data_IF_641957443238
#
_entry.id   IF_641957443238
#
_cell.length_a   1.000
_cell.length_b   1.000
_cell.length_c   1.000
_cell.angle_alpha   90.00
_cell.angle_beta   90.00
_cell.angle_gamma   90.00
#
_symmetry.space_group_name_H-M   'P 1'
#
loop_
_entity.id
_entity.type
_entity.pdbx_description
1 polymer ?
#
# COMPACT_ATOMS: atom_id res chain seq x y z
N UNK A 1 34.46 -33.19 21.23
CA UNK A 1 33.06 -32.88 22.47
C UNK A 1 32.49 -32.09 21.85
N UNK A 2 30.82 -32.18 21.87
CA UNK A 2 30.16 -31.13 20.86
C UNK A 2 29.93 -29.95 22.05
N UNK A 3 29.82 -30.20 23.50
CA UNK A 3 29.83 -29.65 24.45
C UNK A 3 31.14 -28.45 24.76
N UNK A 4 32.22 -28.71 24.58
CA UNK A 4 33.44 -27.89 24.60
C UNK A 4 33.00 -27.11 23.47
N UNK A 5 33.04 -27.60 22.34
CA UNK A 5 32.97 -26.39 21.03
C UNK A 5 31.75 -25.50 21.54
N UNK A 6 30.71 -25.76 21.97
CA UNK A 6 29.65 -25.02 22.55
C UNK A 6 30.33 -23.57 23.48
N UNK A 7 30.84 -23.93 24.85
CA UNK A 7 31.40 -23.49 25.19
C UNK A 7 32.66 -22.80 24.97
N UNK A 8 33.07 -23.29 24.03
CA UNK A 8 34.62 -21.98 23.00
C UNK A 8 33.75 -20.98 22.73
N UNK A 9 32.85 -21.42 21.63
CA UNK A 9 31.94 -20.99 21.01
C UNK A 9 31.51 -19.24 21.65
N UNK A 10 30.76 -19.83 22.99
CA UNK A 10 29.77 -18.77 23.71
C UNK A 10 30.92 -17.55 24.25
N UNK A 11 32.03 -18.54 24.76
CA UNK A 11 33.22 -17.24 25.38
C UNK A 11 33.75 -15.99 23.94
N UNK A 12 34.02 -17.12 22.80
CA UNK A 12 34.48 -16.17 21.59
C UNK A 12 33.14 -15.09 21.16
N UNK A 13 31.87 -15.50 21.18
CA UNK A 13 30.83 -14.44 21.31
C UNK A 13 30.85 -13.24 22.41
N UNK A 14 31.01 -13.94 23.66
CA UNK A 14 31.28 -12.54 24.80
C UNK A 14 32.42 -11.29 24.58
N UNK A 15 33.87 -12.47 24.55
CA UNK A 15 34.81 -12.02 24.14
C UNK A 15 34.42 -10.47 23.23
N UNK A 16 34.03 -11.02 22.11
CA UNK A 16 33.78 -10.46 21.03
C UNK A 16 32.76 -8.94 21.23
N UNK A 17 31.81 -9.69 21.97
CA UNK A 17 30.98 -8.37 22.60
C UNK A 17 31.27 -7.46 23.42
N UNK A 18 31.87 -7.41 24.28
CA UNK A 18 33.00 -7.30 25.52
C UNK A 18 34.21 -6.04 24.76
N UNK A 19 34.72 -7.44 23.85
CA UNK A 19 35.68 -6.02 23.05
C UNK A 19 35.23 -4.53 22.69
N UNK A 20 33.72 -4.29 21.66
CA UNK A 20 33.32 -3.71 21.25
C UNK A 20 33.01 -2.24 22.07
N UNK A 21 32.94 -2.25 22.97
CA UNK A 21 33.41 -0.50 23.86
C UNK A 21 34.43 -0.35 23.88
N UNK A 22 35.90 -1.37 24.48
CA UNK A 22 37.12 -0.93 24.28
C UNK A 22 38.02 -0.41 22.87
N UNK A 23 36.77 -0.82 21.94
CA UNK A 23 37.41 -0.60 19.97
C UNK A 23 36.56 0.86 19.80
N UNK A 24 35.91 1.06 20.65
CA UNK A 24 34.89 2.09 20.34
C UNK A 24 35.91 3.74 19.65
N UNK A 25 37.46 3.26 20.32
CA UNK A 25 38.33 4.67 19.77
C UNK A 25 38.46 4.36 18.93
N UNK A 26 38.74 3.10 17.92
CA UNK A 26 39.03 2.47 16.41
C UNK A 26 38.13 2.39 15.76
N UNK A 27 37.92 2.76 14.62
CA UNK A 27 36.33 2.78 13.93
C UNK A 27 36.36 1.62 13.01
N UNK A 28 37.57 1.88 12.50
CA UNK A 28 38.13 0.29 11.64
C UNK A 28 38.00 -0.90 11.95
N UNK A 29 38.88 -1.02 13.62
CA UNK A 29 38.87 -2.16 14.73
C UNK A 29 37.33 -3.01 15.08
N UNK A 30 36.58 -1.28 15.12
CA UNK A 30 34.68 -1.95 15.47
C UNK A 30 34.01 -2.25 14.25
N UNK A 31 34.38 -1.91 13.08
CA UNK A 31 33.58 -2.65 12.32
C UNK A 31 34.12 -4.03 12.12
N UNK A 32 35.49 -4.41 11.69
CA UNK A 32 36.18 -5.73 11.70
C UNK A 32 35.59 -6.58 13.01
N UNK A 33 35.48 -6.11 13.96
CA UNK A 33 34.71 -6.98 15.29
C UNK A 33 33.76 -6.92 14.75
N UNK A 34 32.72 -6.14 14.34
CA UNK A 34 31.04 -6.87 14.19
C UNK A 34 30.99 -7.72 12.94
N UNK A 35 31.96 -7.72 12.39
CA UNK A 35 32.34 -8.64 10.79
C UNK A 35 32.87 -9.87 11.32
N UNK A 36 33.33 -9.91 12.61
CA UNK A 36 33.77 -11.34 13.04
C UNK A 36 32.74 -11.50 13.55
N UNK A 37 32.07 -11.17 14.33
CA UNK A 37 30.78 -11.53 14.99
C UNK A 37 29.34 -12.18 14.28
N UNK A 38 29.54 -11.40 13.42
CA UNK A 38 28.54 -11.73 12.08
C UNK A 38 28.70 -13.00 11.37
N UNK A 39 30.26 -13.11 11.34
CA UNK A 39 30.64 -14.40 11.06
C UNK A 39 30.52 -15.66 12.25
N UNK A 40 30.75 -15.08 13.19
CA UNK A 40 30.43 -16.54 14.26
C UNK A 40 29.25 -16.70 14.11
N UNK A 41 27.77 -15.58 14.35
CA UNK A 41 26.51 -16.15 14.51
C UNK A 41 26.24 -17.29 13.10
N UNK A 42 26.94 -16.80 12.20
CA UNK A 42 26.52 -17.60 10.70
C UNK A 42 27.27 -18.86 11.17
N UNK A 43 28.82 -19.48 11.39
CA UNK A 43 28.95 -20.43 11.89
C UNK A 43 27.80 -21.05 12.49
N UNK A 44 27.41 -20.54 14.42
CA UNK A 44 26.00 -20.86 14.55
C UNK A 44 25.31 -21.45 14.26
N UNK A 45 24.78 -20.94 13.48
CA UNK A 45 23.55 -21.31 12.61
C UNK A 45 23.87 -22.45 11.86
N UNK A 46 24.99 -22.85 11.07
CA UNK A 46 25.05 -24.02 10.43
C UNK A 46 25.58 -24.99 11.78
N UNK A 47 26.20 -24.67 12.80
CA UNK A 47 26.78 -25.40 13.72
C UNK A 47 25.54 -26.23 14.54
N UNK A 48 24.71 -25.43 15.40
CA UNK A 48 23.34 -26.01 16.11
C UNK A 48 21.92 -26.10 15.10
N UNK A 49 22.32 -25.75 13.91
CA UNK A 49 20.67 -25.68 13.12
C UNK A 49 19.81 -24.85 13.04
N UNK A 50 20.51 -23.91 14.06
CA UNK A 50 18.86 -23.16 14.64
C UNK A 50 19.38 -21.82 13.56
N UNK A 51 18.16 -21.18 13.08
CA UNK A 51 18.05 -20.25 11.98
C UNK A 51 18.05 -18.65 12.89
N UNK A 52 17.82 -19.09 14.53
CA UNK A 52 18.10 -17.33 15.13
C UNK A 52 19.07 -16.72 14.87
N UNK A 53 20.15 -17.78 14.79
CA UNK A 53 21.59 -16.95 15.02
C UNK A 53 21.86 -15.90 13.49
N UNK A 54 21.01 -16.59 12.74
CA UNK A 54 20.72 -15.51 11.14
C UNK A 54 20.54 -13.96 11.30
N UNK A 55 19.32 -14.14 12.34
CA UNK A 55 19.12 -12.68 12.80
C UNK A 55 20.05 -12.00 13.34
N UNK A 56 20.78 -12.55 13.97
CA UNK A 56 22.05 -11.97 14.94
C UNK A 56 23.17 -11.53 14.15
N UNK A 57 23.23 -12.64 13.15
CA UNK A 57 24.43 -12.20 12.00
C UNK A 57 24.15 -11.13 10.91
N UNK A 58 22.69 -10.91 10.46
CA UNK A 58 21.92 -10.18 9.34
C UNK A 58 22.31 -8.43 10.54
N UNK A 59 21.71 -8.62 11.92
CA UNK A 59 21.74 -7.32 12.37
C UNK A 59 23.13 -6.82 12.49
N UNK A 60 24.16 -7.85 13.10
CA UNK A 60 25.26 -7.55 13.42
C UNK A 60 26.22 -6.89 12.22
N UNK A 61 26.09 -7.51 11.27
CA UNK A 61 26.58 -7.28 9.71
C UNK A 61 25.68 -5.68 9.17
N UNK A 62 24.64 -5.49 9.59
CA UNK A 62 23.54 -4.08 8.71
C UNK A 62 24.37 -2.76 9.89
N UNK A 63 24.81 -3.02 11.10
CA UNK A 63 25.52 -2.20 12.14
C UNK A 63 26.95 -1.70 11.53
N UNK A 64 27.68 -3.07 11.49
CA UNK A 64 28.89 -2.87 10.32
C UNK A 64 29.06 -2.33 8.94
N UNK A 65 28.40 -2.36 8.62
CA UNK A 65 27.88 -1.39 7.25
C UNK A 65 27.99 0.16 7.38
N UNK A 66 27.09 0.40 8.25
CA UNK A 66 27.28 1.82 8.58
C UNK A 66 27.95 2.20 9.75
N UNK A 67 28.71 1.51 10.01
CA UNK A 67 30.60 1.80 10.74
C UNK A 67 31.71 2.37 9.38
N UNK A 68 31.15 0.85 8.18
CA UNK A 68 32.03 1.25 7.10
C UNK A 68 31.92 2.75 6.11
N UNK A 69 30.72 2.77 6.42
CA UNK A 69 30.37 4.33 5.73
C UNK A 69 30.60 5.29 6.03
N UNK A 70 30.73 5.15 7.78
CA UNK A 70 30.89 6.04 8.20
C UNK A 70 32.89 6.22 8.59
N UNK A 71 33.53 5.27 8.14
CA UNK A 71 34.80 5.53 7.63
C UNK A 71 35.31 5.60 6.70
N UNK A 72 34.63 6.00 5.07
CA UNK A 72 35.16 6.10 3.92
C UNK A 72 34.32 7.86 3.87
N UNK A 73 33.73 8.44 5.14
CA UNK A 73 33.12 9.52 4.97
C UNK A 73 32.43 9.76 4.05
N UNK A 74 31.60 8.52 3.97
CA UNK A 74 29.84 8.93 2.61
C UNK A 74 29.18 8.35 3.53
N UNK A 75 29.39 9.05 4.82
CA UNK A 75 28.43 9.20 5.60
C UNK A 75 27.16 10.60 4.81
N UNK A 76 26.62 10.45 3.27
CA UNK A 76 25.60 11.05 3.18
C UNK A 76 24.55 10.25 3.09
N UNK A 77 23.42 10.90 3.03
CA UNK A 77 21.91 10.20 3.13
C UNK A 77 22.05 9.28 1.95
N UNK A 78 22.50 9.30 0.71
CA UNK A 78 22.63 9.28 -0.54
C UNK A 78 23.54 7.55 -1.11
N UNK A 79 24.51 7.62 0.22
CA UNK A 79 25.20 6.53 0.34
C UNK A 79 24.52 5.48 1.44
N UNK A 80 24.38 5.87 2.53
CA UNK A 80 23.51 5.66 3.40
C UNK A 80 22.00 4.19 2.80
N UNK A 81 21.30 5.05 1.49
CA UNK A 81 20.53 4.83 0.71
C UNK A 81 20.67 3.55 0.32
N UNK A 82 21.64 3.67 -0.63
CA UNK A 82 21.82 2.73 -1.52
C UNK A 82 22.78 1.83 -0.91
N UNK A 83 23.53 1.21 0.16
CA UNK A 83 24.01 1.04 0.93
C UNK A 83 22.93 -0.46 1.51
N UNK A 84 21.98 0.18 1.95
CA UNK A 84 21.29 -0.43 3.01
C UNK A 84 20.35 -1.47 1.90
N UNK A 85 19.94 -0.18 0.82
CA UNK A 85 18.53 -0.88 0.15
C UNK A 85 20.01 -2.79 -0.66
N UNK A 86 20.70 -2.26 -1.21
CA UNK A 86 21.65 -3.36 -1.75
C UNK A 86 22.28 -4.16 -0.46
N UNK A 87 22.28 -3.96 0.51
CA UNK A 87 22.06 -4.84 1.45
C UNK A 87 20.77 -5.83 1.35
N UNK A 88 19.99 -4.89 1.78
CA UNK A 88 18.19 -5.88 2.26
C UNK A 88 18.18 -6.63 0.72
N UNK A 89 18.53 -5.98 -0.55
CA UNK A 89 18.84 -7.05 -2.05
C UNK A 89 19.46 -8.36 -1.97
N UNK A 90 20.43 -8.01 -1.15
CA UNK A 90 21.28 -9.16 -0.87
C UNK A 90 20.76 -10.31 0.06
N UNK A 91 20.62 -9.85 0.99
CA UNK A 91 19.54 -10.59 1.71
C UNK A 91 18.19 -11.27 1.45
N UNK A 92 17.81 -10.62 0.80
CA UNK A 92 16.71 -11.32 -0.18
C UNK A 92 17.03 -12.23 -1.02
N UNK A 93 18.21 -11.87 -1.92
CA UNK A 93 18.14 -12.96 -2.96
C UNK A 93 19.22 -14.18 -2.22
N UNK A 94 19.91 -14.38 -0.93
CA UNK A 94 20.56 -15.10 -0.06
C UNK A 94 19.00 -15.86 0.39
N UNK A 95 18.19 -15.70 0.96
CA UNK A 95 17.11 -15.98 1.62
C UNK A 95 16.43 -16.71 0.48
N UNK A 96 16.47 -16.16 -0.61
CA UNK A 96 15.90 -17.41 -2.04
C UNK A 96 16.54 -18.28 -2.00
N UNK A 97 17.70 -18.03 -2.58
CA UNK A 97 18.96 -19.02 -2.99
C UNK A 97 18.47 -20.01 -1.93
N UNK A 98 18.62 -20.12 -0.58
CA UNK A 98 18.64 -20.98 0.73
C UNK A 98 17.36 -21.80 0.51
N UNK A 99 16.18 -20.93 0.22
CA UNK A 99 14.87 -21.81 0.03
C UNK A 99 15.15 -22.79 -1.36
N UNK A 100 15.47 -22.39 -2.09
CA UNK A 100 15.43 -23.26 -3.40
C UNK A 100 17.05 -24.64 -2.90
N UNK A 101 17.83 -24.38 -2.24
CA UNK A 101 18.89 -25.14 -1.51
C UNK A 101 17.64 -26.05 -0.87
N UNK A 102 16.68 -26.54 -0.48
CA UNK A 102 15.86 -27.08 0.42
C UNK A 102 16.42 -26.63 2.05
N UNK A 103 16.59 -25.89 1.90
CA UNK A 103 16.81 -24.95 3.14
C UNK A 103 15.67 -23.92 3.84
N UNK A 104 14.26 -24.02 3.50
CA UNK A 104 13.85 -22.73 3.86
C UNK A 104 13.26 -21.97 5.25
N UNK A 105 13.71 -23.00 6.54
CA UNK A 105 14.14 -22.41 7.45
C UNK A 105 15.00 -21.59 7.84
N UNK A 106 16.26 -21.11 7.01
CA UNK A 106 16.57 -20.06 7.07
C UNK A 106 16.40 -18.71 6.24
N UNK A 107 15.51 -18.49 5.32
CA UNK A 107 15.09 -17.74 4.43
C UNK A 107 14.24 -16.94 5.73
N UNK A 108 13.33 -17.23 6.50
CA UNK A 108 12.37 -16.37 7.20
C UNK A 108 13.42 -15.73 8.13
N UNK A 109 14.17 -15.37 8.71
CA UNK A 109 15.09 -14.65 9.78
C UNK A 109 16.07 -13.89 8.53
N UNK A 110 16.13 -14.27 7.27
CA UNK A 110 16.94 -13.15 6.10
C UNK A 110 16.04 -12.26 5.81
N UNK A 111 14.45 -12.55 5.70
CA UNK A 111 13.67 -11.75 4.77
C UNK A 111 12.81 -11.06 5.57
N UNK A 112 13.04 -11.28 7.23
CA UNK A 112 12.41 -10.33 8.35
C UNK A 112 13.13 -9.08 8.70
N UNK A 113 14.96 -9.62 8.32
CA UNK A 113 15.82 -8.79 8.70
C UNK A 113 16.08 -7.84 7.44
N UNK A 114 15.74 -8.18 6.31
CA UNK A 114 15.96 -7.75 4.91
C UNK A 114 14.57 -6.18 5.47
N UNK A 115 13.09 -7.01 5.52
CA UNK A 115 12.15 -5.77 5.51
C UNK A 115 12.52 -4.92 7.00
N UNK A 116 13.00 -5.25 8.08
CA UNK A 116 13.16 -4.53 8.44
C UNK A 116 14.59 -2.98 8.66
N UNK A 117 15.69 -3.55 7.39
CA UNK A 117 16.52 -2.86 6.69
C UNK A 117 16.17 -2.04 5.74
N UNK A 118 14.97 -2.30 4.99
CA UNK A 118 14.31 -1.38 4.12
C UNK A 118 13.36 -0.44 4.53
N UNK A 119 13.09 -0.71 6.04
CA UNK A 119 12.37 0.11 6.83
C UNK A 119 13.05 1.04 7.20
N UNK A 120 13.99 0.73 7.40
CA UNK A 120 15.58 1.74 8.01
C UNK A 120 15.96 2.37 7.07
N UNK A 121 15.71 1.95 5.62
CA UNK A 121 16.45 1.92 4.46
C UNK A 121 15.79 3.46 3.74
N UNK A 122 14.10 3.77 4.41
CA UNK A 122 12.99 4.64 3.83
C UNK A 122 13.50 6.14 4.41
N UNK A 123 13.89 6.16 5.15
CA UNK A 123 14.18 7.55 5.76
C UNK A 123 15.06 8.42 5.43
N UNK A 124 16.47 7.89 5.05
CA UNK A 124 17.43 8.44 4.53
C UNK A 124 17.08 8.43 2.70
N UNK A 125 16.29 7.60 2.51
CA UNK A 125 16.38 7.53 0.74
C UNK A 125 15.23 8.73 0.54
N UNK A 126 14.71 9.40 1.63
CA UNK A 126 13.30 10.01 1.20
C UNK A 126 14.06 11.51 1.85
N UNK A 127 15.20 11.59 2.42
CA UNK A 127 15.93 12.75 2.59
C UNK A 127 17.10 13.09 1.52
N UNK A 128 17.14 11.98 1.24
CA UNK A 128 18.60 11.99 0.19
C UNK A 128 17.85 13.43 -1.22
N UNK A 129 18.84 14.10 -1.90
CA UNK A 129 18.75 14.55 -2.88
C UNK A 129 18.39 14.14 -4.19
N UNK A 130 17.44 14.76 -5.30
CA UNK A 130 17.22 13.97 -6.66
C UNK A 130 18.38 13.95 -7.12
N UNK A 131 18.75 12.90 -8.20
CA UNK A 131 17.89 11.46 -8.49
C UNK A 131 17.79 10.54 -7.61
N UNK A 132 19.02 10.33 -6.53
CA UNK A 132 18.78 9.29 -5.63
C UNK A 132 18.10 9.10 -4.79
N UNK A 133 16.71 10.13 -4.68
CA UNK A 133 15.73 10.14 -3.88
C UNK A 133 14.44 8.97 -4.09
N UNK A 134 14.25 9.34 -5.97
CA UNK A 134 13.19 9.40 -6.61
C UNK A 134 13.53 7.49 -7.18
N UNK A 135 14.95 7.45 -7.43
CA UNK A 135 15.27 5.85 -7.96
C UNK A 135 15.50 5.20 -7.07
N UNK A 136 15.69 5.71 -5.42
CA UNK A 136 15.81 4.83 -4.00
C UNK A 136 14.44 4.21 -3.61
N UNK A 137 13.30 4.84 -4.04
CA UNK A 137 12.01 4.55 -3.56
C UNK A 137 11.61 4.17 -4.52
N UNK A 138 11.70 4.45 -5.73
CA UNK A 138 11.39 2.89 -6.92
C UNK A 138 12.18 1.89 -6.71
N UNK A 139 13.67 1.61 -5.99
CA UNK A 139 13.73 0.32 -5.94
C UNK A 139 13.69 -0.01 -4.53
N UNK A 140 13.33 0.54 -3.55
CA UNK A 140 12.52 -0.13 -2.58
C UNK A 140 11.28 -0.81 -2.43
N UNK A 141 10.27 0.07 -3.35
CA UNK A 141 9.34 -0.24 -4.56
C UNK A 141 9.37 -1.90 -4.81
N UNK A 142 10.08 -1.88 -5.57
CA UNK A 142 10.35 -2.71 -6.74
C UNK A 142 11.18 -4.18 -5.80
N UNK A 143 12.18 -4.47 -4.78
CA UNK A 143 12.31 -4.73 -3.55
C UNK A 143 10.92 -5.64 -2.79
N UNK A 144 9.81 -4.55 -2.79
CA UNK A 144 9.09 -5.19 -1.57
C UNK A 144 8.14 -6.30 -2.82
N UNK A 145 8.28 -5.70 -3.86
CA UNK A 145 7.41 -6.13 -4.85
C UNK A 145 7.75 -8.00 -5.39
N UNK A 146 8.97 -7.75 -5.63
CA UNK A 146 9.65 -8.86 -5.23
C UNK A 146 9.40 -9.63 -4.33
N UNK A 147 9.39 -9.34 -3.09
CA UNK A 147 9.05 -9.94 -2.42
C UNK A 147 7.80 -10.83 -2.10
N UNK A 148 7.27 -9.74 -2.10
CA UNK A 148 5.47 -10.10 -2.76
C UNK A 148 4.87 -11.53 -3.61
N UNK A 149 6.21 -11.10 -4.75
CA UNK A 149 6.13 -12.33 -5.58
C UNK A 149 6.51 -13.45 -5.09
N UNK A 150 7.85 -13.96 -4.78
CA UNK A 150 8.80 -14.83 -4.06
C UNK A 150 7.83 -15.72 -2.82
N UNK A 151 7.28 -14.96 -1.88
CA UNK A 151 6.52 -15.04 -1.13
C UNK A 151 4.99 -15.39 -1.20
N UNK A 152 4.75 -15.42 -2.51
CA UNK A 152 3.17 -15.49 -2.98
C UNK A 152 2.12 -14.78 -2.49
N UNK A 153 2.66 -14.45 -1.51
CA UNK A 153 1.81 -13.27 -0.51
C UNK A 153 1.40 -11.81 -0.83
N UNK A 154 0.28 -11.10 -1.24
CA UNK A 154 0.22 -10.12 -1.28
C UNK A 154 -0.16 -8.66 -0.66
N UNK A 155 0.52 -9.38 0.67
CA UNK A 155 0.32 -8.27 1.62
C UNK A 155 1.67 -7.57 1.41
N UNK A 156 2.75 -7.42 0.48
CA UNK A 156 3.90 -6.85 0.66
C UNK A 156 3.25 -5.54 -0.15
N UNK A 157 2.44 -6.20 -1.62
CA UNK A 157 2.03 -5.40 -2.29
C UNK A 157 1.36 -4.01 -1.72
N UNK A 158 0.61 -4.35 -0.58
CA UNK A 158 -0.04 -2.76 -0.13
C UNK A 158 0.91 -1.86 0.72
N UNK A 159 2.46 -2.24 0.74
CA UNK A 159 3.65 -1.42 0.44
C UNK A 159 4.07 -0.99 -0.57
N UNK A 160 4.67 -1.69 -1.66
CA UNK A 160 5.30 -1.54 -2.56
C UNK A 160 4.69 -0.96 -3.84
N UNK A 161 2.87 -0.91 -3.77
CA UNK A 161 2.55 -0.55 -4.53
C UNK A 161 2.26 1.44 -4.47
N UNK A 162 2.07 1.62 -3.53
CA UNK A 162 1.62 3.34 -2.24
C UNK A 162 3.31 3.56 -2.60
N UNK A 163 4.26 3.26 -1.87
CA UNK A 163 5.65 3.51 -2.22
C UNK A 163 6.46 3.94 -3.75
N UNK A 164 5.53 2.82 -4.37
CA UNK A 164 6.27 2.93 -5.82
C UNK A 164 5.00 4.28 -6.85
N UNK A 165 3.81 4.34 -6.19
CA UNK A 165 3.34 5.65 -6.50
C UNK A 165 4.20 7.11 -6.20
N UNK A 166 4.98 6.65 -4.97
CA UNK A 166 5.62 8.36 -4.37
C UNK A 166 6.87 8.40 -5.44
N UNK A 167 7.17 7.12 -6.01
CA UNK A 167 8.61 7.47 -6.38
C UNK A 167 7.90 8.09 -7.87
N UNK A 168 6.76 7.81 -8.53
CA UNK A 168 6.55 8.30 -9.38
C UNK A 168 5.90 9.97 -9.28
N UNK A 169 5.56 10.53 -7.92
CA UNK A 169 5.53 11.68 -7.68
C UNK A 169 6.62 12.31 -7.31
N UNK A 170 7.39 12.08 -6.73
CA UNK A 170 9.10 12.56 -7.00
C UNK A 170 9.83 12.64 -8.06
N UNK A 171 9.16 11.90 -9.12
CA UNK A 171 9.78 12.09 -10.10
C UNK A 171 9.06 13.66 -11.02
N UNK A 172 8.04 13.73 -10.81
CA UNK A 172 7.15 14.77 -11.21
C UNK A 172 8.02 16.03 -11.23
N UNK A 173 9.13 16.10 -9.78
CA UNK A 173 9.39 17.48 -9.58
C UNK A 173 10.33 17.83 -10.60
N UNK A 174 10.82 17.03 -11.63
CA UNK A 174 11.36 16.87 -12.72
C UNK A 174 10.79 18.36 -13.69
N UNK A 175 9.48 17.91 -13.42
CA UNK A 175 8.63 18.83 -14.45
C UNK A 175 8.57 20.51 -13.55
N UNK A 176 8.88 21.84 -14.16
CA UNK A 176 8.73 22.97 -13.60
C UNK A 176 7.18 23.05 -13.39
N UNK A 177 5.90 22.42 -14.13
CA UNK A 177 4.43 22.82 -13.62
C UNK A 177 3.88 21.21 -12.99
N UNK A 178 4.76 20.69 -12.75
CA UNK A 178 4.02 19.60 -12.09
C UNK A 178 3.35 19.18 -11.14
N UNK A 179 3.53 20.18 -9.96
CA UNK A 179 2.37 20.31 -8.76
C UNK A 179 1.40 21.03 -9.72
N UNK A 180 1.35 22.19 -10.09
CA UNK A 180 0.15 23.14 -10.79
C UNK A 180 -0.91 21.78 -11.28
N UNK A 181 -0.33 21.18 -11.73
CA UNK A 181 -1.25 20.41 -12.71
C UNK A 181 -0.99 18.43 -12.41
N UNK A 182 -0.68 18.39 -10.57
CA UNK A 182 -0.58 17.51 -10.11
C UNK A 182 -1.90 16.18 -10.47
N UNK A 183 -2.94 16.56 -10.54
CA UNK A 183 -3.94 16.22 -10.64
C UNK A 183 -4.25 15.42 -12.17
N UNK A 184 -3.86 16.07 -12.91
CA UNK A 184 -3.93 15.65 -14.26
C UNK A 184 -2.52 14.68 -14.55
N UNK A 185 -1.29 15.00 -13.89
CA UNK A 185 -0.16 13.87 -13.93
C UNK A 185 -0.21 12.66 -13.55
N UNK A 186 -1.23 12.85 -12.34
CA UNK A 186 -1.36 11.26 -11.29
C UNK A 186 -2.60 10.54 -12.37
N UNK A 187 -2.77 10.92 -13.44
CA UNK A 187 -3.58 10.21 -13.92
C UNK A 187 -2.99 8.57 -14.68
N UNK A 188 -2.27 9.44 -15.35
CA UNK A 188 -1.22 7.95 -15.93
C UNK A 188 -1.23 6.91 -15.02
N UNK A 189 -0.77 7.35 -13.92
CA UNK A 189 -0.37 6.42 -13.08
C UNK A 189 -1.66 5.59 -12.22
N UNK A 190 -2.52 6.33 -12.30
CA UNK A 190 -3.81 5.55 -11.78
C UNK A 190 -4.71 4.09 -12.88
N UNK A 191 -4.14 4.99 -13.93
CA UNK A 191 -4.69 3.96 -15.32
C UNK A 191 -3.71 2.86 -15.18
N UNK A 192 -2.45 3.35 -15.11
CA UNK A 192 -1.56 2.30 -14.78
C UNK A 192 -1.57 0.97 -13.63
N UNK A 193 -1.96 1.83 -12.39
CA UNK A 193 -2.36 1.05 -11.88
C UNK A 193 -3.66 -0.30 -11.85
N UNK A 194 -4.43 1.01 -12.39
CA UNK A 194 -6.57 -0.20 -12.70
C UNK A 194 -5.85 -1.21 -13.39
N UNK A 195 -5.08 -0.92 -14.92
CA UNK A 195 -4.77 -1.67 -15.58
C UNK A 195 -3.71 -3.19 -15.46
N UNK A 196 -2.70 -2.86 -14.23
CA UNK A 196 -1.98 -3.92 -13.51
C UNK A 196 -3.25 -4.47 -12.54
N UNK A 197 -4.04 -3.93 -12.12
CA UNK A 197 -5.19 -4.84 -11.65
C UNK A 197 -5.81 -5.38 -11.87
N UNK A 198 -6.30 -5.23 -13.36
CA UNK A 198 -7.10 -5.85 -13.99
C UNK A 198 -6.52 -7.40 -14.65
N UNK A 199 -5.33 -6.68 -14.92
CA UNK A 199 -4.09 -7.90 -15.42
C UNK A 199 -4.19 -8.92 -14.83
N UNK A 200 -3.83 -8.74 -13.39
CA UNK A 200 -3.73 -9.88 -12.10
C UNK A 200 -5.05 -10.30 -11.63
N UNK A 201 -5.96 -9.20 -12.17
CA UNK A 201 -7.33 -10.58 -11.65
C UNK A 201 -7.75 -11.52 -13.02
N UNK A 202 -7.21 -11.02 -14.40
CA UNK A 202 -7.41 -12.63 -15.51
C UNK A 202 -6.09 -13.42 -14.95
N UNK A 203 -5.14 -13.02 -14.46
CA UNK A 203 -3.80 -14.25 -14.10
C UNK A 203 -3.88 -14.77 -13.19
N UNK A 204 -4.50 -14.04 -11.98
CA UNK A 204 -3.98 -14.37 -10.78
C UNK A 204 -5.18 -14.89 -9.91
N UNK A 205 -5.67 -15.86 -10.07
CA UNK A 205 -7.44 -16.29 -9.43
C UNK A 205 -7.15 -16.14 -8.26
N UNK A 206 -8.04 -14.91 -7.22
CA UNK A 206 -7.91 -14.71 -6.10
C UNK A 206 -8.09 -16.01 -5.66
N UNK A 207 -7.73 -16.69 -4.42
CA UNK A 207 -7.96 -17.49 -3.34
C UNK A 207 -9.07 -17.08 -2.58
N UNK A 208 -10.38 -16.49 -3.22
CA UNK A 208 -11.48 -16.30 -2.46
C UNK A 208 -12.24 -17.21 -1.99
N UNK A 209 -12.20 -17.46 -0.94
CA UNK A 209 -12.55 -18.44 -0.29
C UNK A 209 -14.31 -18.93 -0.65
N UNK A 210 -14.39 -20.14 -0.50
CA UNK A 210 -15.72 -20.52 -1.44
C UNK A 210 -17.02 -20.33 -0.46
N UNK A 211 -16.54 -19.74 0.96
CA UNK A 211 -18.04 -19.66 1.30
C UNK A 211 -18.02 -17.70 1.46
N UNK A 212 -19.33 -17.31 1.25
CA UNK A 212 -19.50 -16.17 1.31
C UNK A 212 -19.32 -15.50 3.04
N UNK A 213 -18.77 -14.60 3.19
CA UNK A 213 -18.69 -14.03 4.99
C UNK A 213 -19.50 -14.63 5.58
N UNK A 214 -19.60 -14.53 6.75
CA UNK A 214 -20.83 -14.69 7.74
C UNK A 214 -21.53 -13.00 7.37
N UNK A 215 -22.53 -12.66 8.09
CA UNK A 215 -23.08 -11.17 7.77
C UNK A 215 -22.62 -10.65 8.97
N UNK A 216 -22.41 -9.42 8.65
CA UNK A 216 -21.61 -8.25 9.03
C UNK A 216 -22.45 -8.77 11.03
N UNK A 217 -24.13 -8.14 10.88
CA UNK A 217 -24.87 -8.00 11.71
C UNK A 217 -24.97 -9.63 12.60
N UNK A 218 -24.50 -10.51 11.99
CA UNK A 218 -25.10 -12.00 12.39
C UNK A 218 -23.72 -12.16 13.64
N UNK A 219 -22.66 -12.09 12.53
CA UNK A 219 -21.14 -12.60 13.68
C UNK A 219 -20.36 -10.94 13.11
N UNK A 220 -20.04 -10.11 13.75
CA UNK A 220 -19.29 -9.00 13.00
C UNK A 220 -17.88 -9.89 13.53
N UNK A 221 -17.20 -10.15 14.37
CA UNK A 221 -15.99 -10.54 14.85
C UNK A 221 -15.23 -11.44 13.78
N UNK A 222 -16.58 -12.21 13.11
CA UNK A 222 -16.38 -13.24 11.98
C UNK A 222 -16.41 -12.85 10.50
N UNK A 223 -17.18 -11.74 10.43
CA UNK A 223 -17.10 -11.07 9.59
C UNK A 223 -15.59 -10.08 8.85
N UNK A 224 -15.28 -9.42 10.05
CA UNK A 224 -14.15 -8.85 9.98
C UNK A 224 -13.08 -9.78 10.15
N UNK A 225 -12.52 -11.12 10.39
CA UNK A 225 -11.48 -11.98 10.05
C UNK A 225 -11.24 -12.86 8.31
N UNK A 226 -12.96 -13.10 8.41
CA UNK A 226 -13.39 -13.45 7.15
C UNK A 226 -12.63 -12.68 5.58
N UNK A 227 -13.42 -11.34 5.92
CA UNK A 227 -13.26 -9.91 5.25
C UNK A 227 -11.20 -9.78 5.06
N UNK A 228 -10.93 -9.64 5.94
CA UNK A 228 -9.55 -9.22 6.13
C UNK A 228 -8.47 -10.50 5.80
N UNK A 229 -8.85 -11.84 5.96
CA UNK A 229 -8.25 -12.94 5.11
C UNK A 229 -8.40 -12.52 3.41
N UNK A 230 -9.71 -12.34 3.02
CA UNK A 230 -10.48 -12.13 1.86
C UNK A 230 -9.20 -11.31 1.27
N UNK A 231 -9.38 -9.71 1.81
CA UNK A 231 -8.57 -8.93 1.06
C UNK A 231 -7.00 -8.66 0.93
N UNK A 232 -6.16 -9.75 2.23
CA UNK A 232 -4.91 -9.74 2.10
C UNK A 232 -4.50 -10.94 1.09
N UNK A 233 -5.61 -12.00 0.62
CA UNK A 233 -5.80 -12.72 -0.55
C UNK A 233 -5.54 -11.93 -1.80
N UNK A 234 -6.37 -10.97 -1.98
CA UNK A 234 -6.51 -10.06 -2.87
C UNK A 234 -4.93 -9.55 -3.67
N UNK A 235 -4.48 -10.16 -4.79
CA UNK A 235 -3.45 -9.65 -5.45
C UNK A 235 -3.88 -8.38 -5.85
N UNK A 236 -4.81 -7.68 -6.64
CA UNK A 236 -4.88 -6.83 -7.42
C UNK A 236 -5.65 -5.74 -6.47
N UNK A 237 -5.90 -5.90 -5.24
CA UNK A 237 -6.58 -5.02 -4.29
C UNK A 237 -5.74 -3.69 -4.35
N UNK A 238 -4.57 -3.67 -3.70
CA UNK A 238 -3.33 -2.63 -3.42
C UNK A 238 -3.97 -1.53 -4.58
N UNK A 239 -4.03 -2.56 -5.89
CA UNK A 239 -3.75 -1.28 -7.02
C UNK A 239 -4.91 -0.55 -6.93
N UNK A 240 -6.09 -1.21 -6.99
CA UNK A 240 -7.35 -0.53 -7.17
C UNK A 240 -7.27 -0.03 -6.19
N UNK A 241 -6.89 0.14 -4.72
CA UNK A 241 -6.88 1.13 -3.69
C UNK A 241 -6.03 2.29 -3.98
N UNK A 242 -4.71 2.20 -4.86
CA UNK A 242 -4.32 3.13 -5.12
C UNK A 242 -5.29 4.10 -6.31
N UNK A 243 -5.25 3.09 -7.22
CA UNK A 243 -6.33 3.89 -8.42
C UNK A 243 -7.23 4.87 -7.61
N UNK A 244 -8.00 4.38 -6.73
CA UNK A 244 -9.62 5.08 -6.55
C UNK A 244 -8.59 6.41 -5.00
N UNK A 245 -7.61 6.32 -4.33
CA UNK A 245 -6.88 6.88 -3.73
C UNK A 245 -6.65 8.49 -5.02
N UNK A 246 -5.90 8.14 -5.41
CA UNK A 246 -5.42 8.91 -6.58
C UNK A 246 -6.73 9.52 -7.34
N UNK A 247 -7.36 8.91 -7.74
CA UNK A 247 -9.16 9.78 -8.53
C UNK A 247 -9.46 10.15 -7.31
N UNK A 248 -9.87 10.26 -6.30
CA UNK A 248 -10.50 10.94 -5.26
C UNK A 248 -9.95 11.73 -4.88
N UNK A 249 -8.16 11.92 -5.01
CA UNK A 249 -7.68 13.08 -4.06
C UNK A 249 -6.98 14.11 -5.79
N UNK A 250 -7.52 13.45 -6.96
CA UNK A 250 -7.60 14.33 -8.48
C UNK A 250 -9.07 15.07 -8.08
N UNK A 251 -9.80 14.63 -7.89
CA UNK A 251 -10.87 15.26 -7.69
C UNK A 251 -11.01 16.40 -7.54
N UNK A 252 -11.04 16.20 -5.61
CA UNK A 252 -10.58 17.29 -4.54
C UNK A 252 -9.76 18.71 -4.94
N UNK A 253 -8.53 17.90 -5.35
CA UNK A 253 -7.78 19.07 -6.00
C UNK A 253 -7.73 19.76 -6.93
N UNK A 254 -8.65 19.65 -7.69
CA UNK A 254 -9.12 19.97 -8.87
C UNK A 254 -9.95 21.03 -8.79
N UNK A 255 -9.92 22.53 -9.59
CA UNK A 255 -10.75 23.87 -9.12
C UNK A 255 -12.02 22.95 -10.58
N UNK A 256 -12.84 23.51 -10.32
CA UNK A 256 -13.87 23.42 -11.46
C UNK A 256 -13.96 23.81 -12.74
N UNK A 257 -13.62 22.93 -13.46
CA UNK A 257 -13.13 23.13 -14.73
C UNK A 257 -13.45 22.13 -15.35
N UNK A 258 -13.05 21.59 -17.30
CA UNK A 258 -13.58 20.84 -17.88
C UNK A 258 -12.26 19.81 -17.10
N UNK A 259 -10.84 19.78 -16.97
CA UNK A 259 -10.13 18.54 -16.86
C UNK A 259 -10.35 18.68 -15.62
N UNK A 260 -11.34 18.85 -14.89
CA UNK A 260 -11.67 18.20 -13.64
C UNK A 260 -12.81 17.38 -13.34
N UNK A 261 -13.26 16.75 -14.29
CA UNK A 261 -14.51 16.16 -14.71
C UNK A 261 -13.92 15.07 -15.36
N UNK A 262 -12.85 14.74 -15.69
CA UNK A 262 -12.15 13.61 -16.20
C UNK A 262 -11.55 12.99 -14.64
N UNK A 263 -11.16 13.13 -14.05
CA UNK A 263 -10.96 12.38 -12.80
C UNK A 263 -12.27 11.83 -12.03
N UNK A 264 -13.39 12.24 -12.06
CA UNK A 264 -14.96 12.30 -11.70
C UNK A 264 -15.32 11.10 -12.93
N UNK A 265 -15.16 11.00 -13.95
CA UNK A 265 -15.56 10.16 -14.46
C UNK A 265 -14.71 8.95 -14.91
N UNK A 266 -13.49 9.08 -14.52
CA UNK A 266 -12.73 7.53 -14.55
C UNK A 266 -12.91 6.85 -12.96
N UNK A 267 -12.96 8.07 -11.98
CA UNK A 267 -13.62 7.67 -10.43
C UNK A 267 -14.90 6.24 -10.55
N UNK A 268 -16.05 6.85 -11.12
CA UNK A 268 -17.53 6.51 -11.54
C UNK A 268 -16.77 5.19 -12.63
N UNK A 269 -16.28 5.16 -13.48
CA UNK A 269 -16.57 4.28 -14.85
C UNK A 269 -15.22 3.13 -13.69
N UNK A 270 -14.32 3.19 -13.11
CA UNK A 270 -13.34 2.06 -12.25
C UNK A 270 -14.23 1.41 -11.01
N UNK A 271 -15.52 2.45 -10.32
CA UNK A 271 -16.32 1.32 -9.44
C UNK A 271 -17.13 0.60 -10.25
N UNK A 272 -17.83 1.71 -11.09
CA UNK A 272 -19.16 0.53 -11.80
C UNK A 272 -18.17 -0.58 -12.38
N UNK A 273 -17.25 -0.90 -12.81
CA UNK A 273 -16.26 -2.01 -13.20
C UNK A 273 -15.83 -2.80 -11.83
N UNK A 274 -15.49 -2.35 -10.93
CA UNK A 274 -15.01 -3.27 -9.60
C UNK A 274 -16.98 -3.85 -9.56
N UNK A 275 -18.06 -3.08 -8.96
CA UNK A 275 -19.08 -3.59 -8.89
C UNK A 275 -19.26 -4.55 -9.56
N UNK A 276 -19.22 -4.41 -10.97
CA UNK A 276 -19.53 -5.28 -12.46
C UNK A 276 -18.91 -6.71 -11.86
N UNK A 277 -17.79 -6.86 -11.73
CA UNK A 277 -16.71 -7.96 -11.05
C UNK A 277 -16.80 -8.80 -9.52
N UNK A 278 -17.38 -7.97 -8.53
CA UNK A 278 -17.45 -8.17 -7.24
C UNK A 278 -18.52 -8.88 -6.84
N UNK A 279 -19.90 -8.29 -7.59
CA UNK A 279 -21.13 -7.76 -6.91
C UNK A 279 -20.98 -7.08 -5.25
N UNK A 280 -19.92 -6.86 -4.80
CA UNK A 280 -20.10 -6.11 -3.31
C UNK A 280 -20.93 -4.42 -3.52
N UNK A 281 -21.77 -4.30 -2.79
CA UNK A 281 -22.78 -3.03 -2.92
C UNK A 281 -22.42 -2.21 -2.30
N UNK A 282 -20.74 -2.06 -1.64
CA UNK A 282 -20.28 -1.02 -1.67
C UNK A 282 -19.43 -0.41 -2.41
N UNK A 283 -19.37 -0.84 -3.83
CA UNK A 283 -18.56 -0.39 -4.87
C UNK A 283 -19.84 -0.02 -5.71
N UNK A 284 -21.09 -0.15 -5.63
CA UNK A 284 -22.16 0.60 -6.43
C UNK A 284 -22.47 1.59 -5.53
N UNK A 285 -22.51 1.77 -3.95
CA UNK A 285 -22.44 2.74 -3.41
C UNK A 285 -21.28 4.17 -4.27
N UNK A 286 -20.20 3.70 -3.94
CA UNK A 286 -18.85 4.24 -4.45
C UNK A 286 -19.00 5.09 -6.31
N UNK A 287 -19.49 4.00 -6.90
CA UNK A 287 -20.10 4.46 -7.86
C UNK A 287 -21.18 5.41 -8.34
N UNK A 288 -22.36 5.28 -7.55
CA UNK A 288 -23.49 5.94 -7.26
C UNK A 288 -23.14 7.55 -6.81
N UNK A 289 -21.96 7.71 -5.88
CA UNK A 289 -21.79 8.43 -5.21
C UNK A 289 -20.85 9.28 -6.23
N UNK A 290 -19.68 8.66 -7.04
CA UNK A 290 -19.00 9.23 -8.40
C UNK A 290 -19.43 9.67 -9.74
N UNK A 291 -20.74 9.20 -9.67
CA UNK A 291 -21.52 9.71 -10.49
C UNK A 291 -22.36 10.91 -10.43
N UNK A 292 -23.10 10.88 -9.51
CA UNK A 292 -23.18 12.07 -8.96
C UNK A 292 -22.53 13.79 -8.50
N UNK A 293 -21.34 13.26 -8.70
CA UNK A 293 -20.45 14.35 -8.40
C UNK A 293 -19.81 14.82 -9.78
N UNK A 294 -19.87 13.37 -11.14
CA UNK A 294 -19.94 14.21 -11.83
C UNK A 294 -20.80 14.94 -12.32
N UNK A 295 -22.10 14.50 -12.17
CA UNK A 295 -23.67 15.58 -12.68
C UNK A 295 -23.72 16.19 -12.09
N UNK A 296 -22.78 16.83 -10.84
CA UNK A 296 -23.28 18.24 -10.05
C UNK A 296 -21.41 19.06 -10.72
N UNK A 297 -21.09 18.22 -10.88
CA UNK A 297 -19.58 19.42 -11.89
C UNK A 297 -19.73 19.76 -12.93
N UNK A 298 -20.34 18.76 -13.44
CA UNK A 298 -21.10 19.36 -15.24
C UNK A 298 -21.96 20.25 -14.85
N UNK A 299 -23.01 20.65 -13.95
CA UNK A 299 -23.96 21.39 -13.57
C UNK A 299 -23.21 22.67 -13.66
N UNK A 300 -22.18 22.53 -12.97
CA UNK A 300 -21.59 24.02 -11.89
C UNK A 300 -21.05 24.34 -13.00
N UNK A 301 -20.35 23.71 -14.03
CA UNK A 301 -19.48 23.88 -15.54
C UNK A 301 -20.46 25.07 -16.56
N UNK A 302 -21.32 24.22 -16.56
CA UNK A 302 -23.00 25.22 -17.16
C UNK A 302 -23.48 26.25 -17.02
N UNK A 303 -23.89 25.88 -15.85
CA UNK A 303 -24.29 26.72 -14.91
C UNK A 303 -23.77 27.99 -13.80
N UNK A 304 -22.51 28.66 -14.13
CA UNK A 304 -21.84 29.25 -13.18
C UNK A 304 -21.78 29.92 -12.21
N UNK A 305 -23.30 30.82 -12.45
CA UNK A 305 -23.60 31.54 -11.30
C UNK A 305 -24.88 30.64 -11.00
N UNK A 306 -24.90 29.48 -10.35
CA UNK A 306 -26.09 28.82 -9.87
C UNK A 306 -25.43 29.02 -8.56
N UNK A 307 -26.50 28.89 -7.35
CA UNK A 307 -26.12 28.32 -6.43
C UNK A 307 -25.84 26.95 -5.85
N UNK A 308 -24.99 26.37 -4.75
CA UNK A 308 -25.29 25.35 -4.34
C UNK A 308 -26.65 24.18 -4.01
N UNK A 309 -27.34 24.89 -3.92
CA UNK A 309 -28.79 24.48 -3.83
C UNK A 309 -29.23 24.10 -4.84
N UNK A 310 -29.15 24.73 -6.01
CA UNK A 310 -29.97 24.59 -7.42
C UNK A 310 -29.06 23.43 -8.00
N UNK A 311 -28.12 23.53 -8.21
CA UNK A 311 -27.40 22.62 -8.31
C UNK A 311 -26.95 21.18 -7.85
N UNK A 312 -27.45 21.03 -6.33
CA UNK A 312 -27.67 19.44 -5.80
C UNK A 312 -29.07 19.14 -5.93
N UNK A 313 -30.00 20.27 -5.76
CA UNK A 313 -31.39 19.94 -6.81
C UNK A 313 -31.36 19.28 -8.34
N UNK A 314 -30.62 19.93 -8.67
CA UNK A 314 -30.48 19.45 -10.15
C UNK A 314 -29.75 17.60 -10.30
N UNK A 315 -29.23 17.38 -9.36
CA UNK A 315 -28.77 15.68 -9.19
C UNK A 315 -29.78 15.20 -8.37
N UNK A 316 -30.56 15.46 -8.12
CA UNK A 316 -31.87 14.55 -7.47
C UNK A 316 -32.87 14.00 -8.47
N UNK A 317 -32.54 14.35 -9.31
CA UNK A 317 -33.01 13.24 -10.50
C UNK A 317 -32.16 12.56 -10.94
N UNK A 318 -30.66 12.48 -10.75
CA UNK A 318 -29.90 11.22 -11.60
C UNK A 318 -30.16 10.27 -10.18
N UNK A 319 -30.33 10.79 -9.11
CA UNK A 319 -30.30 9.62 -7.74
C UNK A 319 -31.64 9.07 -8.05
N UNK A 320 -32.69 9.97 -8.02
CA UNK A 320 -33.82 8.74 -8.80
C UNK A 320 -33.70 8.29 -9.48
N UNK A 321 -33.55 8.85 -10.98
CA UNK A 321 -33.20 7.40 -11.67
C UNK A 321 -32.22 6.17 -11.71
N UNK A 322 -31.38 6.40 -10.77
CA UNK A 322 -30.67 5.37 -10.48
C UNK A 322 -31.22 4.39 -8.90
N UNK A 323 -31.90 5.02 -8.45
CA UNK A 323 -32.96 4.33 -7.67
C UNK A 323 -33.79 3.73 -8.39
N UNK A 324 -34.57 4.36 -9.59
CA UNK A 324 -35.42 3.51 -10.15
C UNK A 324 -34.36 2.63 -10.92
N UNK A 325 -33.17 2.49 -11.32
CA UNK A 325 -32.64 1.28 -11.89
C UNK A 325 -32.47 0.64 -10.90
N UNK A 326 -31.86 0.68 -9.93
CA UNK A 326 -31.59 -0.28 -8.54
C UNK A 326 -33.19 -0.91 -8.17
N UNK A 327 -34.27 -0.40 -8.07
CA UNK A 327 -35.06 -0.65 -7.73
C UNK A 327 -35.89 -1.96 -8.74
N UNK A 328 -35.35 -1.76 -10.25
CA UNK A 328 -36.15 -2.52 -10.85
C UNK A 328 -35.04 -3.62 -11.25
N UNK A 329 -33.46 -3.46 -10.61
CA UNK A 329 -32.70 -4.97 -10.75
C UNK A 329 -33.15 -5.76 -9.07
N UNK A 330 -33.49 -4.50 -8.16
CA UNK A 330 -34.05 -5.59 -7.17
C UNK A 330 -35.36 -6.09 -7.09
N UNK A 331 -36.23 -5.89 -7.88
CA UNK A 331 -37.94 -5.80 -7.38
C UNK A 331 -38.43 -7.25 -6.81
N UNK A 332 -37.11 -7.81 -5.88
CA UNK A 332 -37.78 -8.77 -4.82
C UNK A 332 -37.90 -8.65 -2.97
N UNK A 333 -36.91 -7.19 -2.90
CA UNK A 333 -36.84 -7.22 -1.24
C UNK A 333 -37.83 -5.90 -1.26
N UNK A 334 -39.19 -6.43 -0.09
CA UNK A 334 -39.95 -5.78 0.43
C UNK A 334 -39.12 -4.60 1.36
N UNK A 335 -39.24 -3.40 2.12
CA UNK A 335 -38.93 -2.53 2.55
C UNK A 335 -39.07 -3.68 4.53
N UNK A 336 -38.01 -3.11 5.14
CA UNK A 336 -38.06 -3.44 6.16
C UNK A 336 -37.47 -5.66 6.51
N UNK A 337 -37.42 -5.79 5.95
CA UNK A 337 -37.02 -7.59 5.45
C UNK A 337 -35.30 -7.87 5.27
N UNK A 338 -35.18 -8.55 5.78
CA UNK A 338 -33.40 -9.24 6.06
C UNK A 338 -32.98 -9.02 4.51
N UNK A 339 -33.94 -9.58 3.44
CA UNK A 339 -33.46 -9.22 1.93
C UNK A 339 -33.41 -7.53 1.90
N UNK A 340 -34.40 -6.67 2.29
CA UNK A 340 -33.93 -5.01 1.59
C UNK A 340 -32.17 -5.00 2.07
N UNK A 341 -31.86 -5.01 3.53
CA UNK A 341 -30.13 -4.98 4.51
C UNK A 341 -29.51 -5.70 3.43
N UNK A 342 -29.96 -6.44 2.39
CA UNK A 342 -29.08 -7.47 1.47
C UNK A 342 -29.11 -6.89 -0.01
N UNK A 343 -30.20 -5.87 -0.21
CA UNK A 343 -30.47 -5.13 -1.80
C UNK A 343 -29.22 -4.62 -2.43
N UNK A 344 -29.00 -4.68 -3.15
CA UNK A 344 -28.35 -3.47 -4.07
C UNK A 344 -28.94 -2.40 -3.82
N UNK A 345 -30.50 -1.90 -3.48
CA UNK A 345 -30.98 -0.76 -3.41
C UNK A 345 -30.56 -0.04 -1.97
N UNK A 346 -29.99 -0.51 -1.29
CA UNK A 346 -29.59 0.24 -0.03
C UNK A 346 -28.60 1.52 0.24
N UNK A 347 -27.57 0.96 -0.59
CA UNK A 347 -26.60 2.08 -1.20
C UNK A 347 -27.03 3.41 -1.68
N UNK A 348 -28.09 3.41 -2.61
CA UNK A 348 -28.50 4.37 -2.84
C UNK A 348 -29.64 5.33 -2.18
N UNK A 349 -30.57 4.45 -1.68
CA UNK A 349 -31.18 5.26 -0.70
C UNK A 349 -30.44 5.60 0.23
N UNK A 350 -28.93 5.20 0.89
CA UNK A 350 -28.21 6.04 2.02
C UNK A 350 -27.65 7.35 1.46
N UNK A 351 -27.12 7.44 -0.03
CA UNK A 351 -26.96 8.27 -1.10
C UNK A 351 -27.90 9.87 -0.69
N UNK A 352 -29.56 9.17 -1.17
CA UNK A 352 -30.61 10.04 -1.40
C UNK A 352 -31.12 10.56 0.43
N UNK A 353 -30.70 9.72 1.52
CA UNK A 353 -31.02 10.39 2.26
C UNK A 353 -29.94 11.33 2.94
N UNK A 354 -28.67 10.88 2.31
CA UNK A 354 -27.52 12.14 2.64
C UNK A 354 -27.91 13.17 1.99
N UNK A 355 -27.96 13.68 0.39
CA UNK A 355 -28.74 14.43 -0.52
C UNK A 355 -29.96 14.99 -0.08
N UNK A 356 -31.03 14.51 0.93
CA UNK A 356 -31.78 15.22 1.50
C UNK A 356 -31.34 15.81 2.80
N UNK A 357 -30.55 15.50 3.55
CA UNK A 357 -30.38 16.49 4.74
C UNK A 357 -29.29 17.50 4.05
N UNK A 358 -28.26 17.55 3.65
CA UNK A 358 -27.31 18.56 2.74
C UNK A 358 -28.44 19.61 2.10
N UNK A 359 -28.90 18.91 1.04
CA UNK A 359 -30.25 20.37 0.66
C UNK A 359 -30.78 21.00 2.05
N UNK A 360 -31.56 19.98 3.05
CA UNK A 360 -32.21 20.64 4.38
C UNK A 360 -31.09 21.94 4.82
N UNK A 361 -29.83 21.39 5.18
CA UNK A 361 -28.88 21.97 6.08
C UNK A 361 -28.56 23.55 5.03
N UNK A 362 -28.18 23.16 3.76
CA UNK A 362 -27.64 24.44 2.79
C UNK A 362 -29.04 25.15 2.58
N UNK A 363 -30.79 24.56 2.48
CA UNK A 363 -31.84 25.44 2.73
C UNK A 363 -31.63 26.68 4.09
N UNK A 364 -31.57 25.60 4.91
CA UNK A 364 -31.49 26.84 6.62
C UNK A 364 -30.56 27.82 6.45
N UNK A 365 -28.86 27.48 5.65
CA UNK A 365 -28.26 28.01 5.69
C UNK A 365 -27.98 29.38 5.39
N UNK A 366 -29.01 29.70 3.84
CA UNK A 366 -29.34 30.47 2.73
C UNK A 366 -30.26 31.25 3.54
N UNK A 367 -31.39 30.68 4.52
CA UNK A 367 -32.17 31.59 5.11
C UNK A 367 -31.85 32.51 6.00
N UNK A 368 -30.69 32.61 6.80
CA UNK A 368 -30.02 33.03 7.82
C UNK A 368 -28.99 34.12 7.55
N UNK A 369 -28.71 34.39 5.75
CA UNK A 369 -28.29 35.28 4.77
C UNK A 369 -29.07 35.89 4.52
#
# INVERSE_FOLDING_TARGET
NPRAATVFYHLSSLVGLLALPILGANRWLQGAALYYLAGLAILATIWHRQPCWLYVAAIVSTLANGIILELLNELTFAAVAWSQLGWAALLIVTGRFLKQRHLPRYETPLLATALAVLGLALLPTLIATSPTRQVGVAALALLLALIAYWQQGPLYLYAAVPIGFLAYLLGLEWFPTGWRYLHLYALPAALIAWRGARWLDNHVKPALGQKPPPYLWDNPVGWWAATGERLLSWWSLPFYLLTTAILLVSSFLTPVRWHGLIPLALSALVWGTFYRRTTLRIWLFAFAFWLQWLVYGLIKLWLPGSTVASQLLATGPVALLLLWVAARIGRRAPWGTAAFWHSPTLPLWILLGLDIILLQAFATANNYT
#
